data_IF_233942203809
#
_entry.id   IF_233942203809
#
_cell.length_a   1.000
_cell.length_b   1.000
_cell.length_c   1.000
_cell.angle_alpha   90.00
_cell.angle_beta   90.00
_cell.angle_gamma   90.00
#
_symmetry.space_group_name_H-M   'P 1'
#
loop_
_entity.id
_entity.type
_entity.pdbx_description
1 polymer ?
#
# COMPACT_ATOMS: atom_id res chain seq x y z
N UNK A 1 11.70 -26.23 15.81
CA UNK A 1 10.27 -25.24 16.26
C UNK A 1 9.21 -25.79 16.20
N UNK A 2 8.58 -25.00 17.43
CA UNK A 2 7.05 -25.25 17.48
C UNK A 2 6.43 -24.16 16.31
N UNK A 3 5.17 -24.39 15.73
CA UNK A 3 4.39 -23.49 14.74
C UNK A 3 4.26 -21.94 15.89
N UNK A 4 3.92 -21.87 16.94
CA UNK A 4 3.40 -20.99 17.49
C UNK A 4 4.73 -19.94 17.77
N UNK A 5 6.33 -20.47 17.72
CA UNK A 5 7.49 -19.93 18.13
C UNK A 5 7.24 -19.18 16.57
N UNK A 6 7.07 -19.99 15.55
CA UNK A 6 7.10 -19.78 14.00
C UNK A 6 6.66 -18.59 13.79
N UNK A 7 5.33 -18.52 14.24
CA UNK A 7 4.38 -17.06 14.17
C UNK A 7 4.81 -16.01 14.99
N UNK A 8 6.18 -15.88 15.75
CA UNK A 8 6.58 -14.75 16.39
C UNK A 8 7.82 -14.50 15.79
N UNK A 9 8.32 -15.37 14.86
CA UNK A 9 9.65 -15.14 14.37
C UNK A 9 9.53 -14.74 12.62
N UNK A 10 7.64 -15.64 12.24
CA UNK A 10 7.20 -14.84 11.39
C UNK A 10 7.40 -13.25 11.47
N UNK A 11 6.35 -12.56 12.21
CA UNK A 11 6.15 -10.83 12.91
C UNK A 11 7.66 -10.44 12.54
N UNK A 12 8.72 -10.88 13.08
CA UNK A 12 10.27 -9.82 13.18
C UNK A 12 10.35 -9.94 11.84
N UNK A 13 10.70 -11.42 10.85
CA UNK A 13 10.72 -11.00 9.47
C UNK A 13 10.10 -10.40 8.79
N UNK A 14 8.78 -10.02 9.03
CA UNK A 14 7.49 -9.14 8.22
C UNK A 14 8.03 -8.13 8.15
N UNK A 15 8.64 -7.57 9.80
CA UNK A 15 9.04 -6.04 10.20
C UNK A 15 10.34 -5.84 9.54
N UNK A 16 11.07 -7.07 9.35
CA UNK A 16 12.44 -6.40 9.22
C UNK A 16 12.84 -6.50 7.52
N UNK A 17 12.19 -7.19 6.93
CA UNK A 17 11.86 -7.25 5.40
C UNK A 17 11.71 -5.77 4.97
N UNK A 18 10.82 -5.52 5.62
CA UNK A 18 10.08 -4.02 4.79
C UNK A 18 10.43 -2.94 6.04
N UNK A 19 11.08 -2.79 7.17
CA UNK A 19 12.03 -1.91 7.37
C UNK A 19 13.38 -1.74 6.28
N UNK A 20 14.08 -3.12 6.19
CA UNK A 20 15.00 -2.87 5.17
C UNK A 20 14.70 -2.29 3.79
N UNK A 21 13.68 -2.81 3.26
CA UNK A 21 13.42 -2.29 1.78
C UNK A 21 13.43 -0.52 2.01
N UNK A 22 12.41 -0.20 2.98
CA UNK A 22 12.07 1.05 3.72
C UNK A 22 13.44 1.80 3.26
N UNK A 23 14.76 1.52 4.21
CA UNK A 23 15.93 2.21 4.22
C UNK A 23 16.63 2.19 3.07
N UNK A 24 16.12 0.89 2.10
CA UNK A 24 17.11 0.47 1.00
C UNK A 24 16.54 2.08 -0.18
N UNK A 25 15.23 2.43 -0.06
CA UNK A 25 14.69 3.17 -0.78
C UNK A 25 15.11 4.55 -0.66
N UNK A 26 15.21 4.99 0.48
CA UNK A 26 15.71 6.22 1.18
C UNK A 26 17.17 6.56 1.01
N UNK A 27 18.22 5.32 0.65
CA UNK A 27 19.36 5.29 0.59
C UNK A 27 19.47 5.53 -1.02
N UNK A 28 18.67 4.87 -1.53
CA UNK A 28 18.57 4.97 -3.07
C UNK A 28 18.38 6.37 -3.58
N UNK A 29 17.39 6.67 -2.69
CA UNK A 29 16.98 8.23 -3.15
C UNK A 29 17.86 9.39 -3.37
N UNK A 30 18.24 9.43 -1.96
CA UNK A 30 19.78 9.95 -1.37
C UNK A 30 21.09 9.91 -2.44
N UNK A 31 21.06 8.77 -2.59
CA UNK A 31 22.25 8.51 -3.97
C UNK A 31 21.78 9.23 -5.00
N UNK A 32 20.51 9.12 -5.45
CA UNK A 32 20.34 9.39 -6.96
C UNK A 32 20.51 11.24 -6.67
N UNK A 33 19.79 11.76 -5.93
CA UNK A 33 20.13 13.43 -5.38
C UNK A 33 21.83 13.59 -5.65
N UNK A 34 22.92 13.01 -5.62
CA UNK A 34 24.04 13.13 -5.91
C UNK A 34 24.31 13.41 -7.44
N UNK A 35 23.70 12.93 -8.65
CA UNK A 35 23.81 12.80 -9.63
C UNK A 35 23.24 13.88 -10.58
N UNK A 36 23.44 13.98 -11.96
CA UNK A 36 23.59 15.20 -12.69
C UNK A 36 21.36 15.21 -12.73
N UNK A 37 21.10 15.88 -12.85
CA UNK A 37 19.60 16.67 -12.30
C UNK A 37 18.80 15.90 -13.90
N UNK A 38 19.11 15.58 -14.92
CA UNK A 38 18.69 15.03 -16.30
C UNK A 38 18.54 13.54 -15.87
N UNK A 39 19.68 13.41 -15.25
CA UNK A 39 19.70 11.42 -14.85
C UNK A 39 18.82 11.25 -13.54
N UNK A 40 19.13 12.34 -12.82
CA UNK A 40 17.60 12.38 -11.41
C UNK A 40 16.49 12.16 -12.17
N UNK A 41 15.69 12.76 -12.77
CA UNK A 41 14.73 13.33 -13.18
C UNK A 41 14.36 12.00 -14.19
N UNK A 42 15.13 12.09 -15.06
CA UNK A 42 14.96 10.41 -15.85
C UNK A 42 14.65 8.94 -15.09
N UNK A 43 15.53 8.84 -13.55
CA UNK A 43 15.11 7.87 -13.15
C UNK A 43 14.07 7.75 -12.32
N UNK A 44 13.66 8.96 -11.51
CA UNK A 44 12.47 8.99 -10.68
C UNK A 44 11.62 8.93 -12.26
N UNK A 45 11.13 9.27 -12.83
CA UNK A 45 10.18 9.16 -13.60
C UNK A 45 10.13 8.08 -14.46
N UNK A 46 11.07 6.99 -14.57
CA UNK A 46 10.82 5.28 -15.00
C UNK A 46 10.76 4.61 -13.48
N UNK A 47 11.10 5.08 -12.30
CA UNK A 47 10.35 4.52 -10.79
C UNK A 47 8.98 4.86 -10.34
N UNK A 48 8.85 6.14 -10.62
CA UNK A 48 7.26 6.28 -10.60
C UNK A 48 6.01 5.39 -11.66
N UNK A 49 6.76 5.97 -12.81
CA UNK A 49 6.13 4.75 -13.81
C UNK A 49 6.16 3.08 -13.65
N UNK A 50 6.84 2.56 -12.96
CA UNK A 50 7.39 1.51 -12.28
C UNK A 50 6.21 1.10 -11.03
N UNK A 51 6.15 2.20 -10.38
CA UNK A 51 5.47 1.76 -9.03
C UNK A 51 4.46 1.90 -9.09
N UNK A 52 3.36 2.85 -10.05
CA UNK A 52 2.19 2.66 -10.88
C UNK A 52 1.50 1.27 -11.19
N UNK A 53 2.82 0.36 -11.83
CA UNK A 53 2.62 -0.21 -12.54
C UNK A 53 2.27 -1.83 -11.10
N UNK A 54 3.27 -1.52 -10.45
CA UNK A 54 3.49 -2.16 -9.30
C UNK A 54 2.30 -2.27 -8.69
N UNK A 55 1.75 -1.06 -8.25
CA UNK A 55 0.28 -1.10 -7.45
C UNK A 55 -0.69 -1.90 -8.46
N UNK A 56 -0.77 -1.39 -9.34
CA UNK A 56 -1.91 -1.82 -10.54
C UNK A 56 -1.53 -3.57 -10.46
N UNK A 57 -0.68 -4.17 -10.48
CA UNK A 57 -0.31 -5.63 -10.31
C UNK A 57 -0.80 -6.43 -8.78
N UNK A 58 -0.54 -5.48 -7.58
CA UNK A 58 -0.82 -5.62 -6.42
C UNK A 58 -2.46 -6.00 -6.19
N UNK A 59 -3.40 -4.84 -6.81
CA UNK A 59 -3.91 -4.57 -6.96
C UNK A 59 -5.18 -5.76 -7.95
N UNK A 60 -4.70 -6.00 -9.26
CA UNK A 60 -5.32 -6.94 -9.50
C UNK A 60 -5.29 -8.10 -9.33
N UNK A 61 -4.24 -8.64 -8.44
CA UNK A 61 -3.64 -9.99 -8.73
C UNK A 61 -3.66 -10.77 -7.37
N UNK A 62 -3.61 -9.22 -6.08
CA UNK A 62 -3.70 -9.71 -4.95
C UNK A 62 -5.04 -9.09 -4.39
N UNK A 63 -4.93 -7.86 -4.02
CA UNK A 63 -5.94 -7.09 -3.14
C UNK A 63 -7.52 -7.13 -3.65
N UNK A 64 -7.54 -7.88 -4.79
CA UNK A 64 -9.29 -7.84 -5.20
C UNK A 64 -9.76 -8.94 -5.58
N UNK A 65 -8.91 -10.00 -5.71
CA UNK A 65 -9.36 -10.96 -5.29
C UNK A 65 -9.58 -11.94 -3.95
N UNK A 66 -8.45 -11.56 -3.54
CA UNK A 66 -8.30 -11.93 -1.96
C UNK A 66 -9.53 -11.10 -1.11
N UNK A 67 -9.98 -10.10 -1.60
CA UNK A 67 -11.22 -9.31 -0.30
C UNK A 67 -12.09 -9.89 -0.89
N UNK A 68 -12.63 -10.42 -1.82
CA UNK A 68 -13.33 -11.13 -2.92
C UNK A 68 -13.92 -11.90 -1.56
N UNK A 69 -12.60 -13.45 -2.12
CA UNK A 69 -12.79 -14.45 -1.67
C UNK A 69 -13.17 -14.77 0.02
N UNK A 70 -12.65 -13.70 0.65
CA UNK A 70 -13.16 -13.70 2.45
C UNK A 70 -14.81 -13.54 2.19
N UNK A 71 -15.36 -12.73 1.54
CA UNK A 71 -16.94 -12.68 1.73
C UNK A 71 -17.52 -13.15 1.00
N UNK A 72 -17.43 -13.74 -0.48
CA UNK A 72 -17.91 -14.96 -0.63
C UNK A 72 -17.84 -16.02 0.26
N UNK A 73 -16.96 -16.33 0.96
CA UNK A 73 -16.64 -17.24 2.12
C UNK A 73 -17.80 -17.35 3.40
N UNK A 74 -17.86 -16.22 3.52
CA UNK A 74 -18.75 -15.47 5.06
C UNK A 74 -20.04 -15.80 4.38
N UNK A 75 -20.43 -15.14 3.30
CA UNK A 75 -21.72 -14.49 3.16
C UNK A 75 -22.10 -15.25 1.82
N UNK A 76 -21.54 -16.15 0.83
CA UNK A 76 -22.62 -17.06 -0.12
C UNK A 76 -22.52 -15.76 -1.15
N UNK A 77 -22.16 -14.42 -1.25
CA UNK A 77 -22.91 -13.30 -1.66
C UNK A 77 -21.92 -12.84 -2.76
N UNK A 78 -21.07 -12.98 -3.21
CA UNK A 78 -19.93 -12.19 -4.17
C UNK A 78 -20.31 -10.75 -4.63
N UNK A 79 -21.68 -10.17 -4.86
CA UNK A 79 -21.94 -9.21 -5.15
C UNK A 79 -21.69 -7.88 -3.93
N UNK A 80 -21.93 -8.50 -2.39
CA UNK A 80 -21.57 -7.88 -1.51
C UNK A 80 -20.33 -7.15 -1.42
N UNK A 81 -19.47 -8.13 -1.82
CA UNK A 81 -18.00 -7.62 -1.98
C UNK A 81 -17.66 -6.61 -2.94
N UNK A 82 -18.23 -6.36 -3.65
CA UNK A 82 -18.29 -5.88 -4.80
C UNK A 82 -18.80 -4.41 -4.21
N UNK A 83 -20.22 -4.45 -3.57
CA UNK A 83 -20.60 -3.22 -2.84
C UNK A 83 -19.66 -2.90 -2.24
N UNK A 84 -19.26 -3.44 -0.95
CA UNK A 84 -18.19 -2.83 -0.24
C UNK A 84 -16.82 -2.30 -0.64
N UNK A 85 -16.49 -2.86 -1.92
CA UNK A 85 -15.24 -2.12 -2.68
C UNK A 85 -15.56 -0.82 -2.99
N UNK A 86 -16.80 -0.58 -4.16
CA UNK A 86 -17.93 0.79 -3.94
C UNK A 86 -17.60 1.88 -2.97
N UNK A 87 -18.20 1.08 -2.06
CA UNK A 87 -18.00 2.23 -0.57
C UNK A 87 -16.77 2.27 -0.21
N UNK A 88 -15.86 0.98 0.05
CA UNK A 88 -14.21 1.92 -0.23
C UNK A 88 -13.87 3.06 -1.46
N UNK A 89 -14.09 2.86 -2.14
CA UNK A 89 -13.88 4.04 -3.48
C UNK A 89 -14.63 5.60 -2.93
N UNK A 90 -15.49 5.42 -2.59
CA UNK A 90 -16.31 6.29 -2.77
C UNK A 90 -16.27 7.22 -1.10
N UNK A 91 -16.00 6.54 -0.32
CA UNK A 91 -15.45 6.99 1.15
C UNK A 91 -14.03 7.64 0.75
N UNK A 92 -13.09 7.22 -0.02
CA UNK A 92 -11.44 7.95 -0.16
C UNK A 92 -12.03 9.12 -0.90
N UNK A 93 -12.89 9.01 -1.71
CA UNK A 93 -13.07 10.51 -2.85
C UNK A 93 -13.43 11.77 -1.90
N UNK A 94 -14.78 11.11 -0.91
CA UNK A 94 -15.30 12.24 0.20
C UNK A 94 -14.15 12.67 1.13
N UNK A 95 -13.32 11.54 1.97
CA UNK A 95 -12.13 12.40 2.41
C UNK A 95 -11.21 13.02 2.13
N UNK A 96 -10.75 12.79 0.67
CA UNK A 96 -9.89 13.28 0.05
C UNK A 96 -10.79 15.43 -0.56
N UNK A 97 -11.80 15.17 -1.06
CA UNK A 97 -12.39 15.97 -1.28
C UNK A 97 -12.79 17.10 0.29
N UNK A 98 -13.30 16.67 1.65
CA UNK A 98 -13.16 17.15 2.10
C UNK A 98 -11.53 17.46 3.04
N UNK A 99 -10.54 16.46 2.76
CA UNK A 99 -9.11 17.27 3.12
C UNK A 99 -8.94 18.70 2.06
N UNK A 100 -8.93 18.83 0.97
CA UNK A 100 -8.64 20.00 0.14
C UNK A 100 -9.80 20.85 0.22
N UNK A 101 -11.27 20.60 0.41
CA UNK A 101 -11.88 21.65 1.10
C UNK A 101 -11.32 22.54 2.77
N UNK A 102 -10.82 21.82 3.50
CA UNK A 102 -10.67 22.12 4.36
C UNK A 102 -9.33 22.87 4.26
N UNK A 103 -8.23 22.34 3.34
CA UNK A 103 -6.97 23.14 3.39
C UNK A 103 -7.20 24.50 2.59
N UNK A 104 -8.34 24.57 1.27
CA UNK A 104 -8.79 26.06 0.78
C UNK A 104 -9.52 26.95 1.97
N UNK A 105 -10.13 26.40 3.25
CA UNK A 105 -10.78 27.33 4.06
C UNK A 105 -9.20 27.46 4.52
N UNK A 106 -8.70 26.96 5.18
CA UNK A 106 -7.56 26.89 6.24
C UNK A 106 -6.66 28.53 5.21
N UNK A 107 -6.39 28.09 4.05
CA UNK A 107 -5.66 29.24 3.47
C UNK A 107 -6.53 30.70 2.98
N UNK A 108 -7.60 30.35 3.05
CA UNK A 108 -8.28 31.28 2.77
C UNK A 108 -8.56 32.43 4.48
N UNK A 109 -8.39 31.84 5.26
CA UNK A 109 -8.34 32.38 6.53
C UNK A 109 -6.77 33.22 6.79
N UNK A 110 -5.84 32.39 6.70
CA UNK A 110 -4.59 32.87 6.50
C UNK A 110 -4.72 34.00 5.48
N UNK A 111 -4.92 33.85 4.74
CA UNK A 111 -4.50 35.18 3.94
C UNK A 111 -5.48 36.26 3.91
N UNK A 112 -6.68 36.14 4.81
CA UNK A 112 -7.51 37.19 5.35
C UNK A 112 -6.70 37.71 6.49
N UNK A 113 -5.79 37.42 7.40
CA UNK A 113 -5.56 37.66 8.46
C UNK A 113 -4.05 38.41 8.08
N UNK A 114 -3.38 37.43 6.78
CA UNK A 114 -2.22 38.03 6.26
C UNK A 114 -2.03 39.95 5.75
N UNK A 115 -3.20 40.05 5.53
CA UNK A 115 -3.23 41.45 4.65
C UNK A 115 -2.86 42.41 5.29
N UNK A 116 -2.23 42.27 6.77
CA UNK A 116 -1.89 43.69 7.71
C UNK A 116 -0.34 43.42 7.73
N UNK A 117 0.47 42.37 7.18
CA UNK A 117 2.26 42.28 7.24
C UNK A 117 2.81 41.31 5.75
N UNK A 118 3.42 41.90 5.82
CA UNK A 118 4.18 41.73 3.99
C UNK A 118 5.08 40.00 3.83
N UNK A 119 4.48 39.92 2.87
CA UNK A 119 5.83 38.76 2.46
C UNK A 119 6.62 38.02 3.28
N UNK A 120 6.24 36.50 3.41
CA UNK A 120 7.33 35.00 3.46
C UNK A 120 6.59 33.98 3.33
N UNK A 121 5.24 33.67 2.75
CA UNK A 121 4.89 32.80 3.28
C UNK A 121 3.83 31.24 1.88
N UNK A 122 4.61 31.90 0.59
CA UNK A 122 4.18 31.01 -0.30
C UNK A 122 4.88 29.43 -0.13
N UNK A 123 4.88 29.34 0.79
CA UNK A 123 5.96 27.95 1.27
C UNK A 123 5.08 26.37 1.72
N UNK A 124 3.83 27.10 2.83
CA UNK A 124 3.06 26.59 3.68
C UNK A 124 1.82 25.65 2.80
N UNK A 125 1.33 26.60 1.98
CA UNK A 125 -0.09 25.82 1.31
C UNK A 125 0.26 24.71 0.70
N UNK A 126 1.36 24.37 0.17
CA UNK A 126 1.34 22.94 -0.38
C UNK A 126 2.31 21.65 0.30
N UNK A 127 2.68 22.15 2.11
CA UNK A 127 2.37 21.08 2.90
C UNK A 127 1.23 20.55 3.34
N UNK A 128 0.08 20.81 3.29
CA UNK A 128 -0.91 20.35 3.73
C UNK A 128 -1.81 19.05 2.95
N UNK A 129 -1.68 19.65 1.30
CA UNK A 129 -2.11 18.63 0.73
C UNK A 129 -1.59 17.29 0.50
N UNK A 130 -0.07 17.57 0.63
CA UNK A 130 0.64 16.42 0.63
C UNK A 130 0.54 15.59 1.90
N UNK A 131 0.57 15.80 2.99
CA UNK A 131 -0.20 15.32 4.54
C UNK A 131 -1.13 14.63 4.14
N UNK A 132 -2.74 14.97 3.82
CA UNK A 132 -3.75 14.29 3.54
C UNK A 132 -3.74 12.90 3.04
N UNK A 133 -2.87 13.26 1.74
CA UNK A 133 -2.65 12.10 0.66
C UNK A 133 -1.90 10.98 1.09
N UNK A 134 -0.40 11.21 2.38
CA UNK A 134 0.11 10.55 2.75
C UNK A 134 -0.81 9.45 3.69
N UNK A 135 -1.32 9.94 4.97
CA UNK A 135 -2.55 10.16 5.84
C UNK A 135 -3.39 8.58 5.06
N UNK A 136 -3.95 9.55 4.10
CA UNK A 136 -4.83 8.55 3.22
C UNK A 136 -4.49 7.21 2.69
N UNK A 137 -3.05 6.89 2.08
CA UNK A 137 -2.20 5.99 1.69
C UNK A 137 -1.84 5.34 2.85
N UNK A 138 -0.96 5.63 3.92
CA UNK A 138 -1.02 4.68 4.90
C UNK A 138 -2.08 3.79 5.82
N UNK A 139 -3.12 4.94 5.82
CA UNK A 139 -4.54 4.23 6.23
C UNK A 139 -4.48 3.12 5.44
N UNK A 140 -5.09 3.45 3.77
CA UNK A 140 -5.51 2.04 3.12
C UNK A 140 -4.20 1.22 3.16
N UNK A 141 -3.11 1.66 3.07
CA UNK A 141 -1.98 0.07 2.96
C UNK A 141 -1.69 -0.78 4.50
N UNK A 142 -2.13 0.55 5.65
CA UNK A 142 -1.81 -0.28 7.04
C UNK A 142 -2.75 -1.34 6.99
N UNK A 143 -4.55 -1.28 6.43
CA UNK A 143 -5.57 -1.51 6.95
C UNK A 143 -5.08 -3.18 5.91
N UNK A 144 -4.69 -3.12 4.85
CA UNK A 144 -4.16 -4.26 4.03
C UNK A 144 -2.85 -4.83 4.71
N UNK A 145 -1.88 -4.72 5.45
CA UNK A 145 -0.86 -5.30 5.69
C UNK A 145 -1.27 -5.27 7.23
N UNK A 146 -2.26 -5.11 7.85
CA UNK A 146 -2.60 -5.34 8.98
C UNK A 146 -3.46 -6.93 9.13
N UNK A 147 -4.31 -7.04 7.97
CA UNK A 147 -5.32 -8.44 7.55
C UNK A 147 -4.13 -9.42 7.11
N UNK A 148 -3.42 -9.23 6.58
CA UNK A 148 -1.82 -10.09 6.28
C UNK A 148 -1.13 -10.63 6.94
N UNK A 149 -1.19 -9.55 8.02
CA UNK A 149 -0.53 -9.92 9.48
C UNK A 149 -1.82 -11.14 10.19
N UNK A 150 -2.74 -10.56 10.47
CA UNK A 150 -3.70 -11.89 10.82
C UNK A 150 -3.37 -12.89 10.06
N UNK A 151 -3.56 -12.85 8.82
CA UNK A 151 -3.74 -14.44 7.85
C UNK A 151 -2.47 -15.12 8.54
N UNK A 152 -1.01 -14.75 8.57
CA UNK A 152 -0.31 -15.73 9.39
C UNK A 152 -0.10 -15.91 10.44
N UNK A 153 -0.80 -15.02 11.66
CA UNK A 153 -1.05 -15.68 12.48
C UNK A 153 -2.06 -16.57 12.77
N UNK A 154 -3.13 -16.48 11.92
CA UNK A 154 -4.21 -17.67 12.35
C UNK A 154 -4.04 -18.74 11.45
N UNK A 155 -3.03 -18.93 11.06
CA UNK A 155 -2.32 -20.49 10.34
C UNK A 155 -2.67 -21.11 11.55
N UNK A 156 -3.11 -22.51 11.24
CA UNK A 156 -2.89 -23.62 12.09
C UNK A 156 -2.55 -25.11 10.97
N UNK A 157 -2.25 -25.09 10.23
CA UNK A 157 -1.51 -25.85 9.30
C UNK A 157 -0.40 -26.57 9.94
N UNK A 158 0.42 -26.49 8.95
CA UNK A 158 2.36 -27.16 9.20
C UNK A 158 3.28 -25.71 9.00
N UNK A 159 4.54 -25.69 9.45
CA UNK A 159 5.34 -24.51 9.60
C UNK A 159 5.42 -24.42 8.37
N UNK A 160 5.61 -25.40 7.21
CA UNK A 160 5.76 -25.45 5.58
C UNK A 160 4.90 -24.46 4.87
N UNK A 161 3.75 -24.74 5.62
CA UNK A 161 2.46 -23.88 4.49
C UNK A 161 3.00 -21.89 5.52
N UNK A 162 2.75 -21.77 6.73
CA UNK A 162 3.53 -20.69 6.85
C UNK A 162 4.85 -20.01 6.62
N UNK A 163 6.05 -20.69 6.69
CA UNK A 163 7.18 -19.88 5.94
C UNK A 163 7.02 -19.96 4.18
N UNK A 164 5.99 -20.91 3.82
CA UNK A 164 5.71 -20.29 2.27
C UNK A 164 4.44 -19.23 2.09
N UNK A 165 3.60 -19.41 3.23
CA UNK A 165 2.76 -18.22 3.25
C UNK A 165 3.34 -16.75 3.29
N UNK A 166 4.86 -17.08 4.35
CA UNK A 166 5.36 -15.74 4.91
C UNK A 166 6.28 -14.88 4.07
N UNK A 167 6.99 -16.25 2.66
CA UNK A 167 7.69 -16.14 2.22
C UNK A 167 7.46 -15.14 0.86
N UNK A 168 5.67 -15.47 0.71
CA UNK A 168 5.06 -15.15 -0.74
C UNK A 168 5.00 -13.10 -0.34
N UNK A 169 4.26 -13.51 1.33
CA UNK A 169 3.56 -12.24 2.06
C UNK A 169 4.98 -10.99 2.03
N UNK A 170 5.91 -11.78 2.44
CA UNK A 170 7.13 -10.54 2.30
C UNK A 170 7.85 -10.17 1.01
N UNK A 171 7.77 -10.90 -0.06
CA UNK A 171 8.32 -10.75 -1.28
C UNK A 171 7.51 -9.79 -1.89
N UNK A 172 6.32 -9.70 -2.25
CA UNK A 172 5.59 -8.63 -2.61
C UNK A 172 5.06 -6.79 -1.72
N UNK A 173 5.55 -7.49 -0.47
CA UNK A 173 5.08 -6.58 0.54
C UNK A 173 6.47 -5.60 0.37
N UNK A 174 7.28 -6.18 0.60
CA UNK A 174 8.49 -5.50 0.01
C UNK A 174 8.87 -4.64 -1.05
N UNK A 175 8.19 -5.07 -2.46
CA UNK A 175 7.99 -4.55 -3.49
C UNK A 175 7.54 -3.79 -3.40
N UNK A 176 6.42 -3.87 -2.50
CA UNK A 176 4.85 -2.46 -2.09
C UNK A 176 6.10 -1.13 -1.05
N UNK A 177 6.56 -1.77 -0.26
CA UNK A 177 7.79 -0.88 0.83
C UNK A 177 8.42 -0.04 -0.09
N UNK A 178 9.36 -0.40 -0.69
CA UNK A 178 10.37 0.39 -1.61
C UNK A 178 9.98 0.74 -2.63
N UNK A 179 8.45 0.45 -3.18
CA UNK A 179 7.87 1.34 -4.58
C UNK A 179 7.36 2.90 -3.36
N UNK A 180 6.48 2.74 -3.18
CA UNK A 180 5.92 3.32 -2.32
C UNK A 180 6.72 4.40 -1.34
N UNK A 181 7.62 3.93 -0.87
CA UNK A 181 8.99 4.76 -0.16
C UNK A 181 9.26 5.97 -1.43
N UNK A 182 10.05 4.96 -2.66
CA UNK A 182 10.35 6.22 -3.67
C UNK A 182 9.10 6.78 -4.17
N UNK A 183 8.12 6.58 -3.99
CA UNK A 183 7.28 7.41 -4.62
C UNK A 183 6.82 8.68 -3.61
N UNK A 184 6.89 8.68 -2.63
CA UNK A 184 6.33 9.47 -1.72
C UNK A 184 7.76 10.27 -1.25
N UNK A 185 9.24 10.10 -1.98
CA UNK A 185 10.02 10.95 -1.82
C UNK A 185 10.81 11.58 -3.25
N UNK A 186 9.67 10.98 -4.21
CA UNK A 186 9.76 11.56 -5.73
C UNK A 186 8.71 13.00 -5.51
N UNK A 187 7.81 12.82 -5.20
CA UNK A 187 6.85 13.79 -4.77
C UNK A 187 6.99 14.83 -3.32
N UNK A 188 8.68 14.89 -3.55
CA UNK A 188 9.44 15.71 -2.12
C UNK A 188 8.81 15.75 -0.87
N UNK A 189 8.60 14.55 -0.24
CA UNK A 189 7.88 14.67 1.08
C UNK A 189 9.50 14.44 1.34
N UNK A 190 9.18 15.26 2.91
CA UNK A 190 10.28 14.94 3.91
C UNK A 190 11.24 13.74 4.37
N UNK A 191 12.23 13.17 4.34
CA UNK A 191 12.54 11.81 4.59
C UNK A 191 12.32 11.19 6.08
N UNK A 192 12.39 11.91 6.90
CA UNK A 192 11.58 11.91 7.97
C UNK A 192 10.47 11.53 8.49
N UNK A 193 9.34 12.23 8.09
CA UNK A 193 8.11 11.90 7.49
C UNK A 193 7.43 10.74 6.90
N UNK A 194 8.13 10.55 5.94
CA UNK A 194 8.29 9.73 4.99
C UNK A 194 8.69 8.07 5.74
N UNK A 195 9.67 8.02 6.66
CA UNK A 195 10.44 7.24 7.33
C UNK A 195 9.41 6.96 8.23
N UNK A 196 8.78 7.95 9.11
CA UNK A 196 7.71 7.67 10.11
C UNK A 196 6.35 7.19 9.70
N UNK A 197 5.73 7.55 8.71
CA UNK A 197 5.12 6.87 7.84
C UNK A 197 4.89 5.24 7.72
N UNK A 198 6.39 4.95 6.77
CA UNK A 198 6.06 3.90 6.41
C UNK A 198 6.10 2.73 7.15
N UNK A 199 7.30 3.84 8.16
CA UNK A 199 7.25 2.68 9.92
C UNK A 199 5.84 1.92 10.70
N UNK A 200 4.94 3.00 10.62
CA UNK A 200 3.85 2.84 10.89
C UNK A 200 2.86 1.88 10.48
N UNK A 201 2.95 2.05 9.03
CA UNK A 201 2.64 1.23 7.95
C UNK A 201 3.40 -0.40 8.20
N UNK A 202 4.65 -0.02 8.44
CA UNK A 202 5.18 -1.81 8.27
C UNK A 202 4.83 -2.38 10.18
N UNK A 203 4.35 -1.69 10.59
CA UNK A 203 3.92 -2.00 12.27
C UNK A 203 2.62 -2.86 12.41
N UNK A 204 1.71 -2.29 11.18
CA UNK A 204 0.01 -2.95 11.31
C UNK A 204 0.39 -3.98 10.90
N UNK A 205 1.34 -5.15 10.38
CA UNK A 205 1.30 -6.33 10.05
C UNK A 205 1.62 -7.15 11.27
N UNK A 206 2.90 -6.86 11.91
CA UNK A 206 3.03 -7.53 13.22
C UNK A 206 1.73 -7.25 14.41
N UNK A 207 1.44 -6.23 14.07
CA UNK A 207 0.13 -6.00 14.99
C UNK A 207 -0.83 -6.45 14.49
N UNK A 208 -0.99 -7.28 13.31
CA UNK A 208 -1.93 -8.28 13.19
C UNK A 208 -1.84 -9.73 13.56
N UNK A 209 -0.46 -9.63 13.30
CA UNK A 209 0.10 -11.32 13.77
C UNK A 209 -0.38 -11.67 15.10
N UNK A 210 0.09 -10.53 15.51
CA UNK A 210 -0.06 -10.25 17.42
C UNK A 210 -1.49 -10.39 18.01
N UNK A 211 -2.45 -9.69 17.35
CA UNK A 211 -3.60 -10.20 17.56
C UNK A 211 -4.63 -11.37 17.46
N UNK A 212 -4.20 -11.85 16.36
CA UNK A 212 -4.45 -13.13 15.30
C UNK A 212 -3.89 -14.13 16.83
N UNK A 213 -2.72 -13.81 17.06
CA UNK A 213 -2.31 -15.04 17.82
C UNK A 213 -3.18 -14.57 19.68
N UNK A 214 -3.81 -13.99 20.16
CA UNK A 214 -4.27 -12.96 20.90
C UNK A 214 -6.21 -13.90 20.85
N UNK A 215 -6.55 -13.72 19.79
CA UNK A 215 -7.65 -14.31 19.40
C UNK A 215 -8.21 -16.09 19.05
N UNK A 216 -8.76 -16.53 19.59
CA UNK A 216 -9.02 -18.21 19.48
C UNK A 216 -9.67 -18.09 18.32
N UNK A 217 -8.39 -19.12 17.46
CA UNK A 217 -8.49 -19.78 16.26
C UNK A 217 -10.28 -19.61 15.72
N UNK A 218 -11.32 -19.75 16.64
CA UNK A 218 -12.95 -19.83 16.01
C UNK A 218 -13.51 -18.91 16.33
N UNK A 219 -13.47 -18.01 16.35
CA UNK A 219 -14.41 -16.58 16.24
C UNK A 219 -14.71 -16.10 14.83
N UNK A 220 -16.34 -16.94 14.04
CA UNK A 220 -16.67 -16.47 12.52
C UNK A 220 -16.74 -15.28 12.44
N UNK A 221 -16.79 -14.62 13.73
CA UNK A 221 -17.31 -12.80 13.59
C UNK A 221 -15.91 -12.00 12.95
N UNK A 222 -14.57 -12.46 13.69
CA UNK A 222 -13.30 -12.09 12.92
C UNK A 222 -13.30 -12.18 11.51
N UNK A 223 -13.68 -13.37 10.98
CA UNK A 223 -13.28 -13.58 9.11
C UNK A 223 -13.73 -12.83 8.43
N UNK A 224 -15.43 -12.59 9.36
CA UNK A 224 -16.69 -11.51 8.65
C UNK A 224 -15.81 -10.20 8.50
N UNK A 225 -15.77 -9.31 9.40
CA UNK A 225 -15.05 -8.37 9.69
C UNK A 225 -13.79 -8.09 9.10
N UNK A 226 -13.01 -9.23 8.95
CA UNK A 226 -11.94 -9.34 7.71
C UNK A 226 -12.04 -9.07 6.44
N UNK A 227 -13.11 -10.05 5.75
CA UNK A 227 -13.12 -9.52 4.63
C UNK A 227 -14.42 -8.50 4.23
N UNK A 228 -14.95 -7.79 5.27
CA UNK A 228 -15.55 -6.56 5.05
C UNK A 228 -14.20 -5.19 4.88
N UNK A 229 -13.58 -5.17 6.16
CA UNK A 229 -12.45 -4.32 5.38
C UNK A 229 -11.59 -4.42 4.64
N UNK A 230 -11.24 -5.52 4.41
CA UNK A 230 -10.99 -6.02 3.45
C UNK A 230 -10.83 -5.30 2.01
N UNK A 231 -12.54 -5.62 1.85
CA UNK A 231 -13.29 -5.05 0.90
C UNK A 231 -13.12 -3.37 0.60
N UNK A 232 -13.79 -2.76 1.95
CA UNK A 232 -13.52 -1.44 1.65
C UNK A 232 -11.78 -1.07 1.31
N UNK A 233 -10.53 -1.31 1.99
CA UNK A 233 -9.43 -1.02 1.44
C UNK A 233 -8.90 -1.19 0.22
N UNK A 234 -9.80 -2.32 -0.56
CA UNK A 234 -9.83 -2.92 -1.82
C UNK A 234 -10.58 -1.24 -2.53
N UNK A 235 -11.29 -0.92 -2.19
CA UNK A 235 -11.96 0.11 -3.04
C UNK A 235 -10.95 1.35 -2.61
N UNK A 236 -10.40 1.85 -1.39
CA UNK A 236 -9.37 2.85 -1.50
C UNK A 236 -8.22 2.32 -2.24
N UNK A 237 -7.75 1.39 -2.62
CA UNK A 237 -6.22 1.25 -3.32
C UNK A 237 -6.70 1.05 -4.66
N UNK A 238 -7.96 1.14 -4.98
CA UNK A 238 -8.65 1.42 -6.78
C UNK A 238 -8.09 2.92 -6.72
N UNK A 239 -8.63 3.73 -5.90
CA UNK A 239 -8.55 4.73 -6.31
C UNK A 239 -7.43 5.86 -6.03
N UNK A 240 -6.32 4.81 -5.00
CA UNK A 240 -4.97 5.18 -5.12
C UNK A 240 -4.37 4.84 -6.55
N UNK A 241 -4.54 3.85 -6.91
CA UNK A 241 -3.85 3.02 -8.37
C UNK A 241 -4.09 4.04 -9.59
N UNK A 242 -5.44 4.11 -9.41
CA UNK A 242 -6.22 4.97 -10.60
C UNK A 242 -6.38 6.54 -10.72
N UNK A 243 -6.02 6.82 -9.92
CA UNK A 243 -6.31 8.38 -9.75
C UNK A 243 -5.05 9.45 -9.08
N UNK A 244 -4.21 8.37 -7.83
CA UNK A 244 -3.44 9.11 -7.33
C UNK A 244 -2.48 9.09 -8.19
N UNK A 245 -2.01 7.79 -8.62
CA UNK A 245 -0.66 7.13 -9.41
C UNK A 245 -0.72 7.12 -10.57
N UNK A 246 -1.52 6.43 -11.11
CA UNK A 246 -1.92 6.44 -12.48
C UNK A 246 -1.89 7.60 -13.56
N UNK A 247 -3.06 8.65 -13.52
CA UNK A 247 -3.20 9.72 -13.37
C UNK A 247 -2.05 10.54 -13.50
N UNK A 248 -1.58 10.90 -12.69
CA UNK A 248 -0.33 11.73 -12.34
C UNK A 248 0.71 11.47 -13.47
N UNK A 249 0.77 9.87 -13.83
CA UNK A 249 1.76 9.16 -14.45
C UNK A 249 1.39 9.40 -15.60
N UNK A 250 0.56 9.17 -16.19
CA UNK A 250 -0.27 9.39 -17.79
C UNK A 250 -0.68 10.67 -18.50
N UNK A 251 -1.12 11.68 -17.21
CA UNK A 251 -1.77 12.64 -18.17
C UNK A 251 -1.26 13.84 -17.34
N UNK A 252 -0.70 13.64 -15.97
CA UNK A 252 -0.25 15.24 -15.63
C UNK A 252 1.82 15.45 -15.94
N UNK A 253 2.50 14.38 -16.24
CA UNK A 253 3.49 14.14 -16.35
C UNK A 253 3.64 13.95 -17.94
N UNK A 254 3.25 14.88 -19.00
CA UNK A 254 3.13 13.86 -20.53
C UNK A 254 4.15 14.11 -21.20
N UNK A 255 5.51 13.84 -20.89
CA UNK A 255 6.69 13.86 -21.64
C UNK A 255 6.98 12.49 -22.80
N UNK A 256 6.19 10.99 -22.20
CA UNK A 256 6.72 10.19 -23.07
C UNK A 256 5.47 9.10 -23.18
N UNK A 257 4.35 9.61 -23.64
CA UNK A 257 2.90 8.70 -23.15
C UNK A 257 3.15 6.99 -23.46
N UNK A 258 3.78 6.76 -24.62
CA UNK A 258 3.36 5.29 -24.62
C UNK A 258 4.83 4.92 -23.92
N UNK A 259 6.13 5.02 -23.99
CA UNK A 259 6.70 4.69 -22.82
C UNK A 259 6.75 4.50 -21.42
N UNK A 260 5.47 5.70 -20.03
CA UNK A 260 4.64 5.28 -19.72
C UNK A 260 4.06 4.13 -20.06
N UNK A 261 3.21 3.82 -20.46
CA UNK A 261 2.34 2.57 -20.45
C UNK A 261 3.70 1.51 -20.86
N UNK A 262 4.22 1.03 -21.39
CA UNK A 262 5.19 -0.23 -20.98
C UNK A 262 5.74 -0.15 -19.59
N UNK A 263 6.63 1.26 -19.25
CA UNK A 263 6.93 1.20 -17.56
C UNK A 263 5.68 0.52 -16.95
N UNK A 264 4.04 1.30 -17.04
CA UNK A 264 3.26 0.57 -15.89
C UNK A 264 3.12 -0.83 -16.30
N UNK A 265 3.13 -1.15 -17.67
CA UNK A 265 3.08 -2.53 -17.67
C UNK A 265 4.47 -3.60 -17.41
N UNK A 266 5.17 -3.23 -17.56
CA UNK A 266 6.62 -3.50 -16.62
C UNK A 266 6.80 -4.12 -15.37
N UNK A 267 6.02 -2.77 -15.02
CA UNK A 267 5.36 -3.06 -12.85
C UNK A 267 4.34 -3.91 -12.98
N UNK A 268 3.34 -3.83 -13.63
CA UNK A 268 2.35 -4.73 -13.44
C UNK A 268 2.75 -6.57 -13.52
N UNK A 269 3.87 -6.72 -14.75
CA UNK A 269 4.30 -7.89 -15.31
C UNK A 269 5.40 -8.34 -14.28
N UNK A 270 5.89 -7.37 -13.27
CA UNK A 270 6.95 -8.31 -12.30
C UNK A 270 5.62 -8.72 -11.43
N UNK A 271 4.57 -8.17 -10.66
CA UNK A 271 3.91 -8.55 -9.59
C UNK A 271 3.44 -9.81 -10.49
N UNK A 272 2.63 -10.03 -11.80
CA UNK A 272 2.03 -11.13 -12.24
C UNK A 272 3.36 -11.99 -12.15
N UNK A 273 4.50 -12.26 -12.61
CA UNK A 273 5.44 -12.75 -12.35
C UNK A 273 5.86 -13.40 -11.08
N UNK A 274 5.64 -12.41 -9.86
CA UNK A 274 6.03 -13.20 -8.78
C UNK A 274 4.55 -14.08 -8.02
N UNK A 275 3.33 -13.86 -8.56
CA UNK A 275 2.25 -14.51 -7.89
C UNK A 275 2.47 -15.51 -8.60
N UNK A 276 2.70 -16.05 -9.71
CA UNK A 276 2.81 -17.05 -10.59
C UNK A 276 4.27 -18.41 -9.71
N UNK A 277 5.39 -17.51 -9.26
CA UNK A 277 6.11 -18.00 -9.09
C UNK A 277 5.92 -18.94 -7.86
N UNK A 278 5.19 -18.06 -7.03
CA UNK A 278 4.78 -18.80 -5.81
C UNK A 278 3.98 -19.34 -5.49
N UNK A 279 3.18 -19.64 -6.70
CA UNK A 279 1.49 -20.23 -7.21
C UNK A 279 2.28 -22.37 -6.23
N UNK A 280 1.95 -22.65 -5.20
CA UNK A 280 2.15 -24.18 -4.92
C UNK A 280 1.76 -24.93 -6.13
N UNK A 281 2.53 -25.90 -6.29
CA UNK A 281 2.20 -26.83 -7.50
C UNK A 281 1.10 -28.03 -7.45
N UNK A 282 1.22 -28.29 -6.36
CA UNK A 282 0.51 -29.36 -5.47
C UNK A 282 -0.72 -29.74 -4.72
N UNK A 283 -1.14 -28.34 -3.93
CA UNK A 283 -2.08 -28.29 -2.82
C UNK A 283 -3.63 -27.38 -3.37
N UNK A 284 -4.45 -27.59 -4.00
CA UNK A 284 -5.55 -26.71 -4.33
C UNK A 284 -5.59 -25.84 -3.34
N UNK A 285 -5.76 -25.81 -2.11
CA UNK A 285 -5.99 -25.35 -0.83
C UNK A 285 -4.79 -23.86 -0.34
N UNK A 286 -3.84 -24.05 -1.08
CA UNK A 286 -2.55 -22.93 -0.89
C UNK A 286 -2.62 -22.37 -2.43
N UNK A 287 -3.67 -22.46 -3.55
CA UNK A 287 -3.63 -21.82 -4.72
C UNK A 287 -5.02 -21.23 -4.11
N UNK A 288 -5.59 -21.42 -2.51
CA UNK A 288 -6.65 -20.62 -2.32
C UNK A 288 -6.63 -19.19 -1.45
N UNK A 289 -5.66 -18.78 -1.41
CA UNK A 289 -4.96 -18.09 -0.53
C UNK A 289 -3.96 -17.08 -1.40
N UNK A 290 -3.95 -17.20 -2.75
CA UNK A 290 -3.25 -16.23 -3.55
C UNK A 290 -3.96 -16.00 -4.88
#
# INVERSE_FOLDING_TARGET
MKLEDAKYVSMLVLLASNLIMILIAICLQRFLLHRNGNFLSMTQHIISCLTSGIFLGTLLMIVLPNSLELVAHQWHIVNMGYLLIGLGFFLICIIQELTSLYELYSSNEQNNIAHEQLMNDSMTSHHHHQLGRLVTLVFALGTHNFFDGILIGGQTKDITTLWLLLGAICFHMSLVAFSVTLRLLIDNENYIRVFCAMSIWTLMGPVGVFVSLLISSDSSGLNLVNGILQCLSAGVFIYITFIDMIYDDLIKRKSYPFANIILIFGGFLIIVLTSLWLRPTGDQNLAMVW
#
